data_IF_965344000962
#
_entry.id   IF_965344000962
#
_cell.length_a   1.000
_cell.length_b   1.000
_cell.length_c   1.000
_cell.angle_alpha   90.00
_cell.angle_beta   90.00
_cell.angle_gamma   90.00
#
_symmetry.space_group_name_H-M   'P 1'
#
loop_
_entity.id
_entity.type
_entity.pdbx_description
1 polymer ?
#
# COMPACT_ATOMS: atom_id res chain seq x y z
N UNK A 1 37.25 15.08 6.19
CA UNK A 1 36.65 15.53 5.49
C UNK A 1 36.87 14.07 4.19
N UNK A 2 37.77 14.03 3.66
CA UNK A 2 38.00 13.25 1.87
C UNK A 2 37.47 11.68 2.75
N UNK A 3 37.87 11.02 3.79
CA UNK A 3 37.55 9.68 4.20
C UNK A 3 36.36 9.57 4.70
N UNK A 4 35.60 10.45 4.92
CA UNK A 4 33.86 10.48 5.90
C UNK A 4 33.15 10.46 3.81
N UNK A 5 33.56 11.04 3.04
CA UNK A 5 32.98 11.24 1.31
C UNK A 5 33.65 9.86 0.68
N UNK A 6 34.61 9.05 1.10
CA UNK A 6 34.88 7.86 0.51
C UNK A 6 34.08 6.86 0.95
N UNK A 7 33.98 6.67 2.04
CA UNK A 7 32.84 5.93 3.33
C UNK A 7 31.30 5.51 2.77
N UNK A 8 30.78 7.00 2.91
CA UNK A 8 29.89 7.45 2.48
C UNK A 8 29.53 6.99 0.58
N UNK A 9 30.15 7.43 -0.21
CA UNK A 9 30.34 7.10 -1.35
C UNK A 9 30.57 5.49 -1.72
N UNK A 10 31.03 4.87 -0.93
CA UNK A 10 31.00 3.51 -1.20
C UNK A 10 29.48 2.64 -0.64
N UNK A 11 29.18 3.12 0.25
CA UNK A 11 27.78 2.88 1.11
C UNK A 11 26.63 3.07 -0.02
N UNK A 12 26.83 4.23 -0.64
CA UNK A 12 25.76 4.67 -1.61
C UNK A 12 25.63 3.49 -2.57
N UNK A 13 26.71 3.62 -3.48
CA UNK A 13 27.32 2.71 -4.28
C UNK A 13 26.83 0.92 -4.15
N UNK A 14 27.29 0.34 -2.77
CA UNK A 14 26.53 -1.00 -2.48
C UNK A 14 24.93 -0.70 -2.49
N UNK A 15 24.27 -0.31 -2.38
CA UNK A 15 23.15 0.07 -1.89
C UNK A 15 22.75 0.54 -3.26
N UNK A 16 22.69 1.02 -4.32
CA UNK A 16 22.62 1.36 -5.93
C UNK A 16 22.47 0.05 -6.83
N UNK A 17 23.67 -1.07 -6.15
CA UNK A 17 24.37 -2.22 -6.66
C UNK A 17 23.17 -3.32 -6.09
N UNK A 18 23.08 -3.05 -5.27
CA UNK A 18 21.27 -4.11 -4.52
C UNK A 18 20.17 -3.68 -5.19
N UNK A 19 19.99 -2.48 -5.56
CA UNK A 19 18.79 -2.02 -6.30
C UNK A 19 18.74 -2.86 -7.37
N UNK A 20 19.76 -2.30 -8.16
CA UNK A 20 19.48 -3.07 -9.45
C UNK A 20 19.29 -4.39 -9.77
N UNK A 21 19.96 -4.89 -8.31
CA UNK A 21 20.38 -6.58 -8.71
C UNK A 21 18.29 -7.20 -8.09
N UNK A 22 17.94 -6.32 -7.63
CA UNK A 22 16.76 -6.72 -7.05
C UNK A 22 15.45 -6.36 -7.88
N UNK A 23 15.99 -5.87 -9.11
CA UNK A 23 15.24 -5.21 -10.63
C UNK A 23 15.30 -7.06 -11.25
N UNK A 24 16.40 -7.34 -11.60
CA UNK A 24 17.10 -8.65 -12.37
C UNK A 24 18.73 -8.85 -12.11
N UNK A 25 18.88 -9.96 -12.52
CA UNK A 25 20.69 -10.26 -12.26
C UNK A 25 21.06 -9.20 -13.78
N UNK A 26 22.44 -8.92 -13.77
CA UNK A 26 23.16 -8.05 -14.21
C UNK A 26 24.49 -8.72 -14.01
N UNK A 27 25.09 -8.24 -15.52
CA UNK A 27 26.92 -8.53 -15.38
C UNK A 27 27.41 -7.33 -14.85
N UNK A 28 29.22 -7.76 -14.08
CA UNK A 28 29.66 -6.29 -13.59
C UNK A 28 29.85 -5.20 -14.50
N UNK A 29 29.62 -5.64 -15.74
CA UNK A 29 29.80 -4.83 -17.09
C UNK A 29 28.52 -3.83 -16.99
N UNK A 30 27.49 -4.53 -16.93
CA UNK A 30 25.74 -3.85 -17.14
C UNK A 30 25.74 -3.01 -15.72
N UNK A 31 26.43 -3.23 -14.49
CA UNK A 31 26.31 -2.89 -13.27
C UNK A 31 26.82 -0.93 -13.67
N UNK A 32 28.26 -1.70 -13.99
CA UNK A 32 29.34 -0.77 -13.57
C UNK A 32 28.94 1.00 -15.03
N UNK A 33 28.29 -0.17 -16.57
CA UNK A 33 27.01 1.05 -17.14
C UNK A 33 26.72 1.70 -16.52
N UNK A 34 25.47 1.09 -15.94
CA UNK A 34 24.35 1.98 -15.24
C UNK A 34 24.87 2.95 -13.93
N UNK A 35 25.44 2.34 -13.47
CA UNK A 35 26.05 3.43 -12.30
C UNK A 35 27.13 4.58 -12.16
N UNK A 36 27.77 4.29 -14.29
CA UNK A 36 28.80 4.97 -14.19
C UNK A 36 29.95 4.47 -13.20
N UNK A 37 30.07 3.68 -12.97
CA UNK A 37 31.69 2.80 -12.26
C UNK A 37 32.26 2.11 -13.44
N UNK A 38 34.05 2.03 -12.67
CA UNK A 38 34.89 1.62 -13.56
C UNK A 38 34.32 0.17 -12.94
N UNK A 39 34.71 -0.84 -13.85
CA UNK A 39 34.24 -2.61 -13.66
C UNK A 39 35.51 -2.71 -12.29
N UNK A 40 36.52 -2.37 -12.14
CA UNK A 40 37.27 -2.82 -10.83
C UNK A 40 36.65 -1.93 -9.81
N UNK A 41 36.01 -1.14 -9.48
CA UNK A 41 35.51 -0.51 -8.32
C UNK A 41 33.89 -1.48 -8.21
N UNK A 42 32.94 -1.95 -9.40
CA UNK A 42 31.98 -2.76 -8.84
C UNK A 42 32.79 -4.16 -8.64
N UNK A 43 33.70 -4.89 -9.65
CA UNK A 43 34.15 -5.97 -8.51
C UNK A 43 34.55 -5.93 -6.93
N UNK A 44 35.21 -5.00 -6.64
CA UNK A 44 35.25 -5.27 -4.97
C UNK A 44 34.44 -4.29 -4.66
N UNK A 45 32.95 -3.82 -4.76
CA UNK A 45 32.03 -3.68 -4.11
C UNK A 45 31.18 -5.15 -4.20
N UNK A 46 31.11 -5.52 -5.19
CA UNK A 46 30.21 -7.22 -5.27
C UNK A 46 31.14 -8.17 -4.20
N UNK A 47 32.04 -8.21 -4.68
CA UNK A 47 32.94 -9.23 -3.52
C UNK A 47 32.44 -9.02 -1.64
N UNK A 48 32.38 -7.57 -1.93
CA UNK A 48 32.35 -7.82 -0.16
C UNK A 48 30.80 -8.55 -0.07
N UNK A 49 29.91 -7.55 -1.34
CA UNK A 49 28.16 -7.93 -0.89
C UNK A 49 28.16 -9.48 -1.07
N UNK A 50 28.78 -10.10 -1.76
CA UNK A 50 29.00 -12.04 -1.70
C UNK A 50 29.96 -12.19 -0.28
N UNK A 51 30.88 -11.56 0.13
CA UNK A 51 31.53 -11.87 1.22
C UNK A 51 30.05 -11.77 2.91
N UNK A 52 28.98 -10.77 2.86
CA UNK A 52 28.35 -10.55 3.21
C UNK A 52 27.15 -11.46 2.81
N UNK A 53 27.10 -12.15 1.74
CA UNK A 53 25.88 -13.25 1.53
C UNK A 53 24.78 -12.86 1.25
N UNK A 54 24.90 -11.30 1.00
CA UNK A 54 23.42 -10.60 0.68
C UNK A 54 23.69 -10.41 -1.25
N UNK A 55 24.72 -11.08 -1.88
CA UNK A 55 24.32 -11.45 -3.10
C UNK A 55 24.58 -12.39 -3.66
N UNK A 56 24.79 -13.09 -4.64
CA UNK A 56 25.24 -14.29 -5.46
C UNK A 56 25.68 -14.79 -6.61
N UNK A 57 26.82 -15.07 -7.24
CA UNK A 57 27.03 -15.41 -8.81
C UNK A 57 26.04 -16.41 -9.30
N UNK A 58 25.38 -15.99 -10.27
CA UNK A 58 24.12 -16.44 -11.18
C UNK A 58 25.06 -17.45 -11.97
N UNK A 59 24.95 -19.08 -11.60
CA UNK A 59 25.11 -19.95 -12.33
C UNK A 59 26.79 -19.86 -13.13
N UNK A 60 27.32 -21.80 -13.39
CA UNK A 60 28.91 -21.25 -14.24
C UNK A 60 28.42 -21.30 -15.65
N UNK A 61 27.63 -20.07 -15.76
CA UNK A 61 27.69 -19.72 -17.28
C UNK A 61 28.69 -19.01 -17.86
N UNK A 62 29.53 -19.59 -18.42
CA UNK A 62 31.11 -19.23 -19.38
C UNK A 62 30.10 -19.21 -20.20
N UNK A 63 28.68 -18.31 -20.73
CA UNK A 63 28.34 -18.17 -22.00
C UNK A 63 29.24 -16.45 -22.17
N UNK A 64 28.68 -16.01 -23.12
CA UNK A 64 28.83 -14.61 -24.21
C UNK A 64 28.46 -13.26 -23.27
N UNK A 65 28.19 -13.47 -22.39
CA UNK A 65 27.40 -12.38 -21.43
C UNK A 65 28.14 -12.36 -20.18
N UNK A 66 28.95 -13.39 -19.73
CA UNK A 66 29.97 -13.37 -18.65
C UNK A 66 29.21 -13.66 -17.03
N UNK A 67 30.14 -13.68 -16.03
CA UNK A 67 29.71 -13.97 -15.15
C UNK A 67 27.95 -13.25 -14.21
N UNK A 68 27.01 -13.30 -13.81
CA UNK A 68 25.77 -12.19 -13.50
C UNK A 68 25.89 -12.67 -12.10
N UNK A 69 25.41 -11.69 -11.82
CA UNK A 69 24.99 -11.22 -10.25
C UNK A 69 23.52 -11.48 -10.09
N UNK A 70 23.27 -11.62 -8.73
CA UNK A 70 22.04 -11.94 -8.33
C UNK A 70 21.75 -11.48 -6.90
N UNK A 71 20.68 -10.93 -6.12
CA UNK A 71 20.26 -11.25 -4.89
C UNK A 71 20.32 -12.71 -4.51
N UNK A 72 20.36 -12.76 -3.02
CA UNK A 72 20.94 -14.27 -2.76
C UNK A 72 19.44 -14.58 -2.38
N UNK A 73 18.83 -15.15 -2.49
CA UNK A 73 17.45 -15.53 -2.14
C UNK A 73 17.06 -16.35 -0.92
N UNK A 74 18.30 -16.83 -0.78
CA UNK A 74 18.28 -18.06 -0.06
C UNK A 74 18.76 -17.60 1.73
N UNK A 75 19.58 -15.90 1.53
CA UNK A 75 19.93 -15.81 2.57
C UNK A 75 18.51 -15.55 3.74
N UNK A 76 17.50 -15.62 3.37
CA UNK A 76 16.81 -15.76 4.16
C UNK A 76 14.94 -14.89 3.97
N UNK A 77 14.49 -14.64 4.68
CA UNK A 77 12.76 -13.91 4.53
C UNK A 77 12.57 -12.44 4.88
N UNK A 78 12.02 -11.96 4.51
CA UNK A 78 10.89 -11.07 5.18
C UNK A 78 9.36 -11.51 5.51
N UNK A 79 8.78 -10.60 6.34
CA UNK A 79 7.38 -10.90 6.56
C UNK A 79 6.67 -9.30 6.24
N UNK A 80 5.89 -9.54 5.74
CA UNK A 80 5.14 -8.67 4.92
C UNK A 80 3.58 -8.46 5.42
N UNK A 81 3.07 -7.56 6.09
CA UNK A 81 1.78 -7.75 6.91
C UNK A 81 0.90 -6.46 6.43
N UNK A 82 -0.76 -6.97 6.23
CA UNK A 82 -1.10 -5.83 6.05
C UNK A 82 -2.71 -5.68 6.76
N UNK A 83 -2.60 -4.80 7.59
CA UNK A 83 -4.35 -4.35 8.72
C UNK A 83 -5.06 -3.64 8.07
N UNK A 84 -4.55 -3.17 6.83
CA UNK A 84 -5.22 -2.01 6.38
C UNK A 84 -7.18 -2.14 5.82
N UNK A 85 -7.04 -3.47 4.99
CA UNK A 85 -7.92 -3.89 4.81
C UNK A 85 -9.23 -4.88 5.88
N UNK A 86 -10.39 -5.15 5.46
CA UNK A 86 -11.57 -5.70 5.80
C UNK A 86 -10.84 -7.74 6.23
N UNK A 87 -9.77 -7.67 5.61
CA UNK A 87 -8.58 -9.45 5.81
C UNK A 87 -7.56 -8.66 6.05
N UNK A 88 -6.87 -9.44 6.84
CA UNK A 88 -5.85 -9.02 7.58
C UNK A 88 -4.88 -9.94 6.27
N UNK A 89 -3.77 -9.64 5.66
CA UNK A 89 -2.89 -10.09 4.77
C UNK A 89 -1.82 -10.30 5.41
N UNK A 90 -0.85 -11.64 5.60
CA UNK A 90 0.32 -11.54 5.56
C UNK A 90 1.35 -12.61 4.53
N UNK A 91 2.06 -11.89 4.50
CA UNK A 91 3.20 -12.58 3.20
C UNK A 91 4.37 -13.00 3.88
N UNK A 92 5.04 -14.41 3.77
CA UNK A 92 6.93 -14.37 3.49
C UNK A 92 7.30 -14.22 2.12
N UNK A 93 8.05 -13.72 2.03
CA UNK A 93 8.71 -13.29 1.03
C UNK A 93 10.36 -13.27 0.66
N UNK A 94 10.75 -13.93 -0.12
CA UNK A 94 12.72 -14.50 0.25
C UNK A 94 13.28 -12.75 0.13
N UNK A 95 14.37 -12.80 -0.18
CA UNK A 95 15.44 -11.43 -0.30
C UNK A 95 15.34 -10.55 -1.83
N UNK A 96 14.73 -11.83 -3.24
CA UNK A 96 14.46 -11.39 -4.25
C UNK A 96 12.74 -10.75 -4.52
N UNK A 97 11.97 -10.68 -3.24
CA UNK A 97 10.90 -10.36 -3.50
C UNK A 97 9.87 -11.38 -4.03
N UNK A 98 10.46 -12.40 -4.08
CA UNK A 98 9.61 -13.66 -4.32
C UNK A 98 8.57 -14.11 -3.31
N UNK A 99 6.88 -14.15 -3.13
CA UNK A 99 6.57 -14.61 -2.27
C UNK A 99 6.28 -16.35 -2.29
N UNK A 100 7.11 -17.11 -1.11
CA UNK A 100 7.02 -17.73 -0.41
C UNK A 100 5.69 -18.66 0.00
N UNK A 101 5.39 -17.53 0.86
CA UNK A 101 3.89 -18.21 1.51
C UNK A 101 2.89 -16.91 1.75
N UNK A 102 1.44 -16.86 1.58
CA UNK A 102 0.17 -16.18 1.94
C UNK A 102 -0.26 -16.74 2.66
N UNK A 103 -0.70 -15.90 3.59
CA UNK A 103 -1.95 -16.30 4.34
C UNK A 103 -3.09 -15.25 4.64
N UNK A 104 -4.02 -15.41 4.55
CA UNK A 104 -5.39 -14.69 5.02
C UNK A 104 -6.06 -14.93 6.34
N UNK A 105 -5.86 -13.72 6.85
CA UNK A 105 -7.14 -14.24 8.05
C UNK A 105 -8.24 -13.24 8.28
N UNK A 106 -9.15 -13.99 7.89
CA UNK A 106 -11.03 -14.01 8.01
C UNK A 106 -11.13 -12.60 8.90
N UNK A 107 -12.30 -11.39 7.79
CA UNK A 107 -13.18 -10.59 8.15
C UNK A 107 -12.53 -9.92 9.70
N UNK A 108 -11.71 -9.30 10.13
CA UNK A 108 -11.25 -8.08 11.59
C UNK A 108 -12.23 -6.65 10.88
N UNK A 109 -13.38 -6.52 12.00
CA UNK A 109 -14.07 -5.69 11.62
C UNK A 109 -13.51 -4.52 12.20
N UNK A 110 -13.25 -4.63 13.84
CA UNK A 110 -12.54 -4.33 14.61
C UNK A 110 -11.45 -5.31 15.28
N UNK A 111 -9.97 -3.84 14.64
CA UNK A 111 -8.95 -5.00 15.48
C UNK A 111 -8.58 -4.90 16.59
N UNK A 112 -8.51 -6.03 17.35
CA UNK A 112 -8.38 -5.93 19.05
C UNK A 112 -7.17 -6.55 19.67
N UNK A 113 -6.61 -6.80 20.67
CA UNK A 113 -5.73 -7.13 21.46
C UNK A 113 -5.74 -8.73 20.78
N UNK A 114 -6.55 -9.17 20.67
CA UNK A 114 -7.14 -10.89 20.87
C UNK A 114 -6.68 -11.16 19.18
N UNK A 115 -7.08 -9.97 18.28
CA UNK A 115 -6.80 -10.46 16.89
C UNK A 115 -5.09 -10.30 16.47
N UNK A 116 -4.28 -9.27 17.33
CA UNK A 116 -2.95 -9.17 17.40
C UNK A 116 -2.20 -10.29 18.22
N UNK A 117 -2.98 -10.87 18.90
CA UNK A 117 -2.31 -12.36 19.65
C UNK A 117 -2.40 -13.14 18.35
N UNK A 118 -3.35 -13.59 17.57
CA UNK A 118 -3.85 -14.55 16.32
C UNK A 118 -2.91 -14.07 15.87
N UNK A 119 -2.21 -13.11 15.20
CA UNK A 119 -1.56 -12.30 14.09
C UNK A 119 -0.45 -13.33 14.14
N UNK A 120 0.36 -12.93 15.59
CA UNK A 120 1.77 -13.24 16.05
C UNK A 120 1.69 -14.84 16.20
N UNK A 121 0.44 -15.19 16.52
CA UNK A 121 0.57 -16.97 16.45
C UNK A 121 0.55 -17.83 15.03
N UNK A 122 0.04 -17.51 13.66
CA UNK A 122 -0.06 -17.33 12.76
C UNK A 122 1.25 -16.94 12.08
N UNK A 123 1.70 -16.29 12.50
CA UNK A 123 3.09 -15.82 11.98
C UNK A 123 4.18 -17.03 12.70
N UNK A 124 4.49 -17.06 13.88
CA UNK A 124 5.03 -18.16 14.51
C UNK A 124 5.05 -19.72 13.42
N UNK A 125 3.21 -20.12 13.40
CA UNK A 125 2.91 -20.94 12.79
C UNK A 125 3.54 -21.66 11.21
N UNK A 126 3.52 -20.00 10.40
CA UNK A 126 4.51 -19.53 8.96
C UNK A 126 5.30 -20.13 9.66
N UNK A 127 6.27 -19.70 10.30
CA UNK A 127 8.12 -19.88 10.63
C UNK A 127 8.22 -21.32 10.57
N UNK A 128 7.29 -22.37 11.14
CA UNK A 128 7.54 -23.88 11.31
C UNK A 128 7.03 -24.51 9.87
N UNK A 129 6.67 -23.42 8.94
CA UNK A 129 6.26 -24.37 7.54
C UNK A 129 7.64 -24.92 6.69
N UNK A 130 7.07 -26.00 6.10
CA UNK A 130 8.74 -26.54 5.06
C UNK A 130 9.11 -25.61 4.35
N UNK A 131 8.56 -24.62 4.19
CA UNK A 131 9.16 -23.64 3.09
C UNK A 131 10.01 -22.43 3.58
N UNK A 132 9.68 -22.61 4.70
CA UNK A 132 10.50 -20.93 5.58
C UNK A 132 11.26 -22.08 6.55
N UNK A 133 11.00 -23.16 7.62
CA UNK A 133 11.57 -23.91 8.41
C UNK A 133 13.02 -23.78 8.09
N UNK A 134 13.78 -23.62 8.89
CA UNK A 134 15.37 -23.06 9.28
C UNK A 134 16.33 -21.61 8.58
N UNK A 135 14.62 -21.22 7.81
CA UNK A 135 15.64 -20.15 7.07
C UNK A 135 15.63 -18.68 8.00
N UNK A 136 16.23 -17.83 8.03
CA UNK A 136 16.28 -16.57 8.86
C UNK A 136 15.13 -15.69 8.43
N UNK A 137 14.49 -15.29 9.91
CA UNK A 137 13.37 -14.09 9.39
C UNK A 137 14.47 -12.65 9.29
N UNK A 138 14.64 -11.99 8.15
CA UNK A 138 15.01 -10.54 8.54
C UNK A 138 14.50 -9.71 8.80
N UNK A 139 13.33 -8.79 8.63
CA UNK A 139 12.30 -7.75 9.20
C UNK A 139 11.12 -8.76 9.16
N UNK A 140 10.34 -7.71 10.02
CA UNK A 140 8.66 -7.78 9.85
C UNK A 140 8.46 -6.18 9.14
N UNK A 141 7.59 -6.03 8.25
CA UNK A 141 7.00 -4.75 7.61
C UNK A 141 5.26 -5.16 7.91
N UNK A 142 4.77 -3.94 8.68
CA UNK A 142 3.75 -3.90 8.90
C UNK A 142 2.84 -2.65 8.13
N UNK A 143 1.60 -2.99 7.33
CA UNK A 143 1.00 -1.84 7.02
C UNK A 143 -0.02 -1.52 7.97
N UNK A 144 -0.18 -0.31 8.18
CA UNK A 144 -1.51 0.09 9.23
C UNK A 144 -2.28 1.16 8.97
N UNK A 145 -3.20 1.10 9.20
CA UNK A 145 -4.22 2.66 9.15
C UNK A 145 -4.43 3.18 10.02
N UNK A 146 -4.02 4.79 10.23
CA UNK A 146 -4.41 6.00 10.80
C UNK A 146 -3.13 6.32 11.17
N UNK A 147 -2.94 7.34 12.05
CA UNK A 147 -1.63 7.90 12.26
C UNK A 147 -0.80 7.13 13.66
N UNK A 148 0.47 6.79 13.07
CA UNK A 148 1.94 6.28 13.78
C UNK A 148 2.57 7.59 14.40
N UNK A 149 3.22 7.41 15.87
CA UNK A 149 3.98 8.25 16.28
C UNK A 149 5.71 7.08 15.34
N UNK A 150 6.76 8.12 15.62
CA UNK A 150 7.83 7.33 15.23
C UNK A 150 8.29 5.97 16.08
N UNK A 151 7.84 5.82 17.41
CA UNK A 151 8.22 4.23 17.60
C UNK A 151 6.97 3.48 17.15
N UNK A 152 6.01 3.49 16.37
CA UNK A 152 5.03 2.70 16.02
C UNK A 152 3.99 2.67 16.69
N UNK A 153 3.65 3.66 17.51
CA UNK A 153 2.40 3.41 19.20
C UNK A 153 1.19 4.45 17.98
N UNK A 154 0.24 4.25 18.18
CA UNK A 154 -1.06 4.51 17.64
C UNK A 154 -1.60 5.84 18.00
N UNK A 155 -1.20 6.83 17.36
CA UNK A 155 -1.99 8.17 17.80
C UNK A 155 -3.65 8.67 17.86
N UNK A 156 -3.83 7.67 16.77
CA UNK A 156 -5.32 7.99 16.32
C UNK A 156 -5.87 6.74 15.67
N UNK A 157 -6.11 5.79 15.81
CA UNK A 157 -7.35 4.82 15.45
C UNK A 157 -8.60 4.11 15.80
N UNK A 158 -9.75 4.21 14.63
CA UNK A 158 -10.91 3.93 15.84
C UNK A 158 -11.02 2.70 15.58
N UNK A 159 -10.43 1.53 14.69
CA UNK A 159 -10.59 0.30 14.32
C UNK A 159 -10.04 -0.26 15.33
N UNK A 160 -8.18 0.40 15.84
CA UNK A 160 -7.67 -0.45 16.67
C UNK A 160 -8.09 -0.41 17.88
N UNK A 161 -9.08 -0.54 18.71
CA UNK A 161 -9.33 -0.81 20.38
C UNK A 161 -8.45 -1.46 21.23
N UNK A 162 -7.91 -0.84 22.09
CA UNK A 162 -7.32 -1.69 23.13
C UNK A 162 -5.71 -1.71 23.19
N UNK A 163 -5.50 -0.77 22.00
CA UNK A 163 -3.96 -0.71 21.55
C UNK A 163 -3.04 0.88 21.87
N UNK A 164 -3.80 1.57 23.12
CA UNK A 164 -3.53 3.01 23.51
C UNK A 164 -2.12 2.47 24.16
N UNK A 165 -1.18 3.32 23.89
CA UNK A 165 0.27 3.44 24.53
C UNK A 165 0.81 1.99 24.38
N UNK A 166 0.05 1.39 23.41
CA UNK A 166 0.76 -0.05 22.68
C UNK A 166 2.00 -0.03 21.61
N UNK A 167 3.24 0.01 21.17
CA UNK A 167 4.21 -0.14 20.41
C UNK A 167 3.88 -1.64 19.68
N UNK A 168 3.55 -1.43 18.52
CA UNK A 168 3.15 -2.75 17.56
C UNK A 168 4.76 -3.15 17.20
N UNK A 169 5.62 -1.94 17.16
CA UNK A 169 6.84 -2.63 16.62
C UNK A 169 7.58 -3.36 17.40
N UNK A 170 7.65 -2.53 19.25
CA UNK A 170 8.30 -3.39 20.04
C UNK A 170 7.96 -4.56 20.12
N UNK A 171 6.48 -5.14 20.22
CA UNK A 171 5.89 -6.40 20.49
C UNK A 171 5.85 -7.66 19.36
N UNK A 172 6.14 -7.06 18.15
CA UNK A 172 6.87 -7.59 17.18
C UNK A 172 8.06 -7.88 16.96
N UNK A 173 8.66 -7.09 17.78
CA UNK A 173 10.57 -7.16 17.57
C UNK A 173 10.48 -8.14 19.13
N UNK A 174 9.95 -8.21 19.81
CA UNK A 174 9.83 -9.05 20.77
C UNK A 174 9.58 -10.19 21.07
N UNK A 175 8.61 -10.58 19.84
CA UNK A 175 7.88 -12.04 19.65
C UNK A 175 9.12 -12.59 18.56
N UNK A 176 9.82 -12.31 18.09
CA UNK A 176 10.51 -12.72 16.23
C UNK A 176 12.22 -12.41 16.66
N UNK A 177 12.17 -10.94 17.01
CA UNK A 177 13.74 -11.41 17.42
C UNK A 177 14.54 -10.26 16.30
N UNK A 178 13.62 -9.70 15.14
CA UNK A 178 14.45 -9.01 14.27
C UNK A 178 13.67 -7.66 14.15
N UNK A 179 14.08 -6.90 13.46
CA UNK A 179 14.10 -5.65 12.58
C UNK A 179 12.44 -5.65 12.08
N UNK A 180 11.60 -4.63 13.08
CA UNK A 180 10.53 -4.07 12.09
C UNK A 180 9.90 -2.47 11.99
N UNK A 181 9.43 -2.48 11.04
CA UNK A 181 8.99 -1.55 10.23
C UNK A 181 7.35 -1.53 10.45
N UNK A 182 7.12 -0.24 10.55
CA UNK A 182 5.53 0.39 10.85
C UNK A 182 5.41 1.31 9.92
N UNK A 183 4.41 1.41 9.23
CA UNK A 183 4.23 2.47 8.08
C UNK A 183 2.96 2.36 8.23
N UNK A 184 2.14 3.97 7.70
CA UNK A 184 1.01 4.06 7.20
C UNK A 184 0.90 3.16 5.78
N UNK A 185 -0.47 2.85 5.86
CA UNK A 185 -1.17 1.21 4.42
C UNK A 185 -1.22 2.09 2.88
N UNK A 186 -1.68 3.80 2.68
CA UNK A 186 -1.61 4.12 1.78
C UNK A 186 -0.27 4.74 1.30
N UNK A 187 0.62 4.85 2.50
CA UNK A 187 2.21 5.30 1.84
C UNK A 187 2.72 4.11 1.40
N UNK A 188 2.24 2.77 2.17
CA UNK A 188 2.88 1.48 1.32
C UNK A 188 2.21 1.14 -0.05
N UNK A 189 0.92 1.44 -0.25
CA UNK A 189 0.35 1.23 -1.37
C UNK A 189 1.25 2.14 -2.54
N UNK A 190 0.90 3.36 -2.09
CA UNK A 190 2.25 3.98 -3.37
C UNK A 190 3.53 3.46 -3.22
N UNK A 191 4.25 2.95 -2.40
CA UNK A 191 5.62 2.73 -2.10
C UNK A 191 5.28 1.30 -3.13
N UNK A 192 4.54 0.25 -3.21
CA UNK A 192 4.41 -0.52 -3.84
C UNK A 192 4.34 -0.50 -5.56
N UNK A 193 3.20 0.47 -5.88
CA UNK A 193 3.55 0.76 -7.23
C UNK A 193 4.10 1.41 -7.68
N UNK A 194 5.13 2.11 -6.93
CA UNK A 194 6.48 2.72 -7.48
C UNK A 194 7.42 1.69 -7.73
N UNK A 195 7.41 0.40 -7.16
CA UNK A 195 8.38 -0.61 -6.82
C UNK A 195 7.80 -1.99 -8.03
N UNK A 196 6.99 -1.88 -7.91
CA UNK A 196 5.80 -3.08 -8.92
C UNK A 196 5.59 -2.87 -9.30
N UNK A 197 4.72 -2.08 -9.35
CA UNK A 197 3.31 -1.71 -10.35
C UNK A 197 3.43 -0.69 -11.39
N UNK A 198 2.24 0.37 -11.81
CA UNK A 198 2.62 0.82 -12.91
C UNK A 198 3.05 2.52 -12.52
N UNK A 199 3.42 2.87 -11.39
CA UNK A 199 4.32 4.01 -10.80
C UNK A 199 5.75 3.80 -11.29
N UNK A 200 6.54 2.46 -11.51
CA UNK A 200 7.77 2.71 -11.58
C UNK A 200 8.71 3.81 -12.68
N UNK A 201 7.79 4.13 -13.53
CA UNK A 201 8.52 5.41 -13.98
C UNK A 201 8.16 6.83 -13.91
N UNK A 202 7.04 6.53 -13.15
CA UNK A 202 6.61 8.03 -12.45
C UNK A 202 7.42 8.81 -11.32
N UNK A 203 7.45 10.03 -11.56
CA UNK A 203 8.21 10.56 -10.38
C UNK A 203 7.23 11.46 -8.92
N UNK A 204 6.07 11.99 -9.69
CA UNK A 204 5.48 12.23 -8.92
C UNK A 204 3.56 12.02 -9.16
N UNK A 205 3.08 11.74 -8.28
CA UNK A 205 1.52 11.09 -8.43
C UNK A 205 1.01 11.60 -7.13
N UNK A 206 -0.52 11.65 -7.12
CA UNK A 206 -1.85 11.36 -6.27
C UNK A 206 -2.14 9.89 -5.84
N UNK A 207 -2.06 9.27 -5.44
CA UNK A 207 -3.14 8.06 -4.97
C UNK A 207 -3.83 8.46 -3.95
N UNK A 208 -5.40 8.20 -3.87
CA UNK A 208 -6.38 8.33 -3.30
C UNK A 208 -6.52 6.83 -3.09
N UNK A 209 -6.79 6.35 -1.59
CA UNK A 209 -7.74 5.19 -1.33
C UNK A 209 -8.68 5.56 -0.39
N UNK A 210 -9.62 5.06 -1.51
CA UNK A 210 -11.44 4.83 -0.89
C UNK A 210 -11.81 3.32 -0.58
N UNK A 211 -12.07 3.11 0.66
CA UNK A 211 -12.84 2.42 1.20
C UNK A 211 -13.14 2.01 2.14
N UNK A 212 -13.33 1.45 3.48
CA UNK A 212 -14.30 1.87 4.85
C UNK A 212 -13.76 3.40 4.48
N UNK A 213 -12.86 3.76 5.02
CA UNK A 213 -12.55 5.22 4.79
C UNK A 213 -11.13 6.07 4.21
N UNK A 214 -11.31 7.17 4.12
CA UNK A 214 -10.43 7.94 2.51
C UNK A 214 -8.70 8.19 3.35
N UNK A 215 -8.37 7.88 2.36
CA UNK A 215 -6.66 8.64 2.56
C UNK A 215 -6.41 8.96 1.10
N UNK A 216 -5.21 9.54 1.26
CA UNK A 216 -4.08 9.70 0.23
C UNK A 216 -2.67 9.33 0.84
N UNK A 217 -1.55 9.15 -0.55
CA UNK A 217 -0.37 9.78 -0.50
C UNK A 217 -0.17 10.52 -1.68
N UNK A 218 1.56 11.28 -1.54
CA UNK A 218 1.64 11.85 -2.50
C UNK A 218 2.88 11.06 -2.88
N UNK A 219 3.30 10.69 -4.00
CA UNK A 219 4.69 10.95 -4.39
C UNK A 219 5.34 12.28 -5.37
N UNK A 220 6.22 12.70 -5.10
CA UNK A 220 7.26 13.61 -5.21
C UNK A 220 8.61 13.99 -5.63
N UNK A 221 9.47 13.49 -6.40
CA UNK A 221 10.63 13.48 -6.86
C UNK A 221 10.73 11.73 -6.87
N UNK A 222 9.52 11.04 -6.94
CA UNK A 222 9.63 9.95 -6.93
C UNK A 222 9.82 8.98 -5.48
N UNK A 223 9.51 9.65 -4.66
CA UNK A 223 9.69 9.74 -3.14
C UNK A 223 8.27 9.57 -2.43
N UNK A 224 7.97 8.73 -1.63
CA UNK A 224 6.50 9.28 -0.59
C UNK A 224 7.05 10.57 0.34
N UNK A 225 5.86 11.22 0.19
CA UNK A 225 6.01 12.44 0.75
C UNK A 225 5.05 12.63 2.56
N UNK A 226 5.87 11.86 3.35
CA UNK A 226 5.22 12.09 4.71
C UNK A 226 4.50 13.41 5.14
N UNK A 227 5.07 14.32 5.21
CA UNK A 227 4.85 15.09 6.19
C UNK A 227 5.90 15.65 7.03
N UNK A 228 5.76 16.71 7.81
CA UNK A 228 6.39 17.18 9.37
C UNK A 228 6.56 16.58 10.01
N UNK A 229 5.22 15.87 10.07
CA UNK A 229 4.69 15.05 11.55
C UNK A 229 4.21 13.73 10.98
N UNK A 230 4.86 12.97 9.59
CA UNK A 230 4.19 11.85 8.87
C UNK A 230 2.72 11.38 8.89
N UNK A 231 2.26 12.80 9.15
CA UNK A 231 0.40 12.80 8.35
C UNK A 231 0.37 12.96 7.08
N UNK A 232 1.19 13.44 6.26
CA UNK A 232 0.16 13.82 4.33
C UNK A 232 -0.59 12.88 4.29
N UNK A 233 -1.18 13.45 3.50
CA UNK A 233 -2.13 12.32 3.14
C UNK A 233 -3.48 12.20 4.15
N UNK A 234 -3.77 13.08 5.32
CA UNK A 234 -4.78 12.25 6.39
C UNK A 234 -6.22 12.82 4.88
N UNK A 235 -6.52 13.01 3.79
CA UNK A 235 -7.44 13.62 3.18
C UNK A 235 -8.91 13.26 3.72
N UNK A 236 -8.89 12.66 5.03
CA UNK A 236 -10.75 12.32 5.43
C UNK A 236 -10.50 13.43 6.49
N UNK A 237 -9.79 14.53 6.62
CA UNK A 237 -10.08 15.74 7.23
C UNK A 237 -10.22 16.71 6.64
N UNK A 238 -10.23 17.01 5.16
CA UNK A 238 -10.35 17.87 4.04
C UNK A 238 -11.84 17.84 4.04
N UNK A 239 -12.12 19.47 4.03
CA UNK A 239 -13.13 19.77 4.47
C UNK A 239 -13.69 20.10 2.88
N UNK A 240 -15.11 19.99 2.47
CA UNK A 240 -15.98 19.62 1.65
C UNK A 240 -16.75 21.24 1.22
N UNK A 241 -17.10 21.54 2.38
CA UNK A 241 -17.78 22.97 2.04
C UNK A 241 -17.39 24.21 1.96
N UNK A 242 -16.51 23.91 1.41
CA UNK A 242 -15.45 24.95 0.73
C UNK A 242 -15.84 25.17 -0.45
N UNK A 243 -15.84 24.43 -1.26
CA UNK A 243 -16.61 24.52 -2.64
C UNK A 243 -17.81 24.11 -3.08
N UNK A 244 -18.59 23.61 -2.05
CA UNK A 244 -20.28 23.86 -2.25
C UNK A 244 -21.01 25.39 -2.60
N UNK A 245 -21.87 25.76 -3.95
CA UNK A 245 -22.59 26.57 -3.99
C UNK A 245 -23.60 26.36 -3.12
N UNK A 246 -24.89 27.27 -3.41
CA UNK A 246 -26.25 27.01 -2.73
C UNK A 246 -27.36 26.15 -3.70
N UNK A 247 -26.56 26.62 -5.06
CA UNK A 247 -27.25 25.66 -6.18
C UNK A 247 -26.62 24.10 -6.29
N UNK A 248 -25.85 23.32 -5.94
CA UNK A 248 -25.20 22.33 -5.60
C UNK A 248 -26.54 20.95 -4.17
N UNK A 249 -27.31 22.13 -4.11
CA UNK A 249 -27.98 21.49 -2.94
C UNK A 249 -28.66 20.20 -2.84
N UNK A 250 -28.86 19.47 -3.73
CA UNK A 250 -29.13 18.24 -4.45
C UNK A 250 -28.32 17.43 -4.06
N UNK A 251 -26.79 17.44 -4.36
CA UNK A 251 -25.80 16.39 -4.23
C UNK A 251 -25.58 16.11 -3.04
N UNK A 252 -25.80 17.43 -1.77
CA UNK A 252 -24.84 17.82 -0.34
C UNK A 252 -25.90 16.97 0.65
N UNK A 253 -27.03 16.37 -0.34
CA UNK A 253 -27.83 15.47 0.99
C UNK A 253 -27.42 14.46 1.46
N UNK A 254 -26.46 13.55 1.15
CA UNK A 254 -25.75 12.19 1.19
C UNK A 254 -24.30 12.58 1.63
N UNK A 255 -23.48 13.66 1.46
CA UNK A 255 -22.21 13.65 2.32
C UNK A 255 -22.45 14.88 3.47
N UNK A 256 -20.80 14.54 4.29
CA UNK A 256 -21.10 15.69 5.33
C UNK A 256 -19.78 16.26 4.71
N UNK A 257 -19.66 17.44 5.67
CA UNK A 257 -18.70 18.35 5.19
C UNK A 257 -16.79 18.06 5.11
N UNK A 258 -16.84 16.89 5.47
CA UNK A 258 -15.53 16.05 5.42
C UNK A 258 -15.27 15.00 4.39
N UNK A 259 -14.62 14.72 3.81
CA UNK A 259 -13.99 14.00 2.23
C UNK A 259 -14.00 12.41 3.11
N UNK A 260 -13.90 12.17 3.81
CA UNK A 260 -14.17 10.64 4.37
C UNK A 260 -15.39 10.53 4.69
N UNK A 261 -16.84 11.29 4.27
CA UNK A 261 -18.15 11.09 3.95
C UNK A 261 -18.15 10.75 2.63
N UNK A 262 -16.93 10.53 1.56
CA UNK A 262 -17.21 10.02 0.44
C UNK A 262 -16.12 8.50 0.75
N UNK A 263 -16.25 7.86 1.71
CA UNK A 263 -15.88 6.72 1.69
C UNK A 263 -17.07 5.07 0.77
N UNK A 264 -16.69 4.34 1.14
CA UNK A 264 -17.60 3.08 0.52
C UNK A 264 -18.74 2.70 1.43
N UNK A 265 -17.90 3.17 2.86
CA UNK A 265 -18.83 3.25 4.11
C UNK A 265 -20.39 3.65 4.05
N UNK A 266 -19.44 5.13 4.18
CA UNK A 266 -20.53 6.29 4.01
C UNK A 266 -21.81 6.16 2.73
N UNK A 267 -21.20 5.58 1.44
CA UNK A 267 -22.25 5.68 0.61
C UNK A 267 -23.18 4.63 0.85
N UNK A 268 -22.25 3.20 1.60
CA UNK A 268 -23.24 1.94 1.68
C UNK A 268 -24.62 2.34 2.88
N UNK A 269 -23.62 2.83 4.26
CA UNK A 269 -24.93 3.92 4.51
C UNK A 269 -26.19 4.80 4.40
N UNK A 270 -25.62 5.46 3.23
CA UNK A 270 -26.43 6.43 2.92
C UNK A 270 -27.30 5.34 1.80
N UNK A 271 -27.12 4.65 0.81
CA UNK A 271 -27.86 3.40 0.42
C UNK A 271 -28.95 2.65 1.19
N UNK A 272 -28.57 2.08 2.01
CA UNK A 272 -29.06 1.25 3.59
C UNK A 272 -30.82 2.37 4.10
N UNK A 273 -30.39 3.73 3.79
CA UNK A 273 -31.08 4.43 4.93
C UNK A 273 -32.21 4.95 3.82
N UNK A 274 -31.65 5.07 2.77
CA UNK A 274 -33.01 5.34 1.27
C UNK A 274 -33.24 3.85 0.97
N UNK A 275 -33.35 2.32 1.22
CA UNK A 275 -33.74 1.20 1.53
C UNK A 275 -34.67 1.22 2.43
N UNK A 276 -34.12 1.74 3.62
CA UNK A 276 -35.29 1.86 4.84
C UNK A 276 -36.29 2.93 4.70
N UNK A 277 -36.08 3.80 3.75
CA UNK A 277 -37.39 4.82 3.20
C UNK A 277 -38.27 4.49 1.93
N UNK A 278 -38.22 3.00 1.69
CA UNK A 278 -39.09 2.82 0.55
C UNK A 278 -38.04 2.67 -0.99
N UNK A 279 -37.26 3.11 -1.33
CA UNK A 279 -36.27 3.26 -2.10
C UNK A 279 -36.77 1.47 -3.16
N UNK A 280 -36.69 1.28 -4.24
CA UNK A 280 -37.25 0.21 -5.16
C UNK A 280 -35.84 0.23 -5.93
N UNK A 281 -35.17 -1.04 -5.99
CA UNK A 281 -34.05 -1.09 -6.58
C UNK A 281 -33.61 -2.47 -6.17
N UNK A 282 -32.13 -2.49 -7.14
CA UNK A 282 -31.49 -3.87 -6.58
C UNK A 282 -31.26 -4.30 -4.98
N UNK A 283 -31.05 -3.50 -4.11
CA UNK A 283 -30.83 -3.16 -3.01
C UNK A 283 -31.94 -3.65 -2.14
N UNK A 284 -33.09 -3.21 -2.59
CA UNK A 284 -33.93 -3.50 -2.24
C UNK A 284 -34.99 -5.35 -2.16
N UNK A 285 -34.52 -5.80 -3.71
CA UNK A 285 -34.96 -6.92 -4.38
C UNK A 285 -33.76 -8.15 -3.22
N UNK A 286 -32.71 -7.03 -3.28
CA UNK A 286 -31.58 -8.48 -2.53
C UNK A 286 -31.92 -8.37 -1.04
N UNK A 287 -32.36 -7.62 -0.09
CA UNK A 287 -32.86 -7.82 1.51
C UNK A 287 -34.22 -8.58 1.45
N UNK A 288 -35.04 -8.72 0.15
CA UNK A 288 -36.24 -9.28 0.36
C UNK A 288 -35.68 -10.61 0.13
N UNK A 289 -35.25 -11.36 -1.18
CA UNK A 289 -34.09 -12.43 -1.54
C UNK A 289 -33.75 -12.93 -0.49
N UNK A 290 -33.14 -12.51 0.36
CA UNK A 290 -31.56 -12.71 1.46
C UNK A 290 -32.43 -13.18 3.00
N UNK A 291 -33.42 -12.20 2.83
CA UNK A 291 -34.30 -12.10 3.90
C UNK A 291 -33.86 -11.63 5.89
N UNK A 292 -33.32 -10.30 4.94
CA UNK A 292 -31.87 -9.41 5.88
C UNK A 292 -32.60 -8.12 6.45
N UNK A 293 -32.38 -7.54 7.14
CA UNK A 293 -33.03 -6.23 7.24
C UNK A 293 -31.94 -4.97 6.48
N UNK A 294 -32.44 -4.18 6.02
CA UNK A 294 -31.67 -2.93 5.02
C UNK A 294 -30.28 -2.20 5.35
N UNK A 295 -30.16 -2.66 7.11
CA UNK A 295 -29.16 -2.53 7.93
C UNK A 295 -28.11 -3.09 8.05
N UNK A 296 -28.08 -4.39 7.49
CA UNK A 296 -27.31 -5.86 7.38
C UNK A 296 -27.13 -5.71 5.50
N UNK A 297 -26.97 -5.24 4.84
CA UNK A 297 -26.77 -4.91 3.42
C UNK A 297 -25.57 -4.71 3.44
N UNK A 298 -24.86 -6.06 2.53
CA UNK A 298 -23.44 -5.31 2.99
C UNK A 298 -22.79 -4.64 1.73
N UNK A 299 -21.67 -4.38 1.80
CA UNK A 299 -20.79 -3.46 0.89
C UNK A 299 -20.90 -4.11 -0.86
N UNK A 300 -20.49 -5.83 -0.65
CA UNK A 300 -20.58 -6.50 -1.97
C UNK A 300 -21.41 -6.41 -2.41
N UNK A 301 -23.08 -6.23 -2.23
CA UNK A 301 -24.33 -6.24 -2.51
C UNK A 301 -24.42 -4.77 -3.14
N UNK A 302 -23.83 -3.39 -2.88
CA UNK A 302 -23.86 -2.39 -3.04
C UNK A 302 -22.56 -2.76 -4.50
N UNK A 303 -21.63 -2.73 -4.35
CA UNK A 303 -20.49 -2.98 -5.64
C UNK A 303 -21.28 -3.67 -6.55
N UNK A 304 -22.14 -4.89 -6.59
CA UNK A 304 -22.84 -5.32 -7.28
C UNK A 304 -23.79 -5.34 -7.89
N UNK A 305 -24.46 -4.09 -6.57
CA UNK A 305 -25.54 -3.27 -7.57
C UNK A 305 -25.60 -1.97 -8.65
N UNK A 306 -24.20 -1.45 -8.06
CA UNK A 306 -23.69 -0.92 -8.97
C UNK A 306 -23.05 -0.93 -10.34
N UNK A 307 -22.15 -2.22 -10.27
CA UNK A 307 -21.95 -3.06 -11.70
C UNK A 307 -23.08 -3.45 -12.31
N UNK A 308 -24.21 -3.62 -11.77
CA UNK A 308 -25.87 -3.61 -12.50
C UNK A 308 -26.43 -3.03 -12.76
N UNK A 309 -25.92 -1.52 -12.87
CA UNK A 309 -26.47 -0.20 -13.36
C UNK A 309 -27.72 -0.42 -12.28
N UNK A 310 -27.31 -0.29 -11.23
CA UNK A 310 -28.87 -0.33 -10.23
C UNK A 310 -28.63 1.90 -10.30
N UNK A 311 -30.06 2.42 -10.29
CA UNK A 311 -29.63 3.83 -10.70
C UNK A 311 -29.09 4.94 -9.61
N UNK A 312 -30.17 4.01 -8.21
CA UNK A 312 -30.18 4.56 -7.22
C UNK A 312 -27.98 4.58 -6.18
N UNK A 313 -27.93 3.26 -6.73
CA UNK A 313 -26.65 3.20 -6.32
C UNK A 313 -25.54 4.17 -7.55
N UNK A 314 -25.96 4.07 -8.54
CA UNK A 314 -25.41 4.93 -9.60
C UNK A 314 -25.24 6.28 -8.85
N UNK A 315 -26.37 6.70 -8.70
CA UNK A 315 -26.35 8.16 -8.31
C UNK A 315 -25.63 8.53 -7.38
N UNK A 316 -25.71 7.69 -6.18
CA UNK A 316 -25.11 8.02 -4.92
C UNK A 316 -23.73 8.02 -5.49
N UNK A 317 -23.27 6.53 -6.19
CA UNK A 317 -21.60 7.08 -6.40
C UNK A 317 -21.01 7.75 -7.43
N UNK A 318 -21.67 7.89 -8.28
CA UNK A 318 -21.44 8.98 -9.37
C UNK A 318 -21.39 10.28 -8.72
N UNK A 319 -22.15 10.54 -7.49
CA UNK A 319 -22.25 11.73 -6.80
C UNK A 319 -20.72 11.87 -6.43
N UNK A 320 -20.10 10.94 -5.75
CA UNK A 320 -18.91 10.69 -4.20
C UNK A 320 -17.66 11.04 -5.83
N UNK A 321 -18.03 10.11 -6.54
CA UNK A 321 -16.75 10.11 -8.46
C UNK A 321 -16.35 11.61 -8.27
N UNK A 322 -17.91 12.84 -8.65
CA UNK A 322 -17.72 13.96 -9.37
C UNK A 322 -16.69 14.62 -7.98
N UNK A 323 -17.23 14.31 -6.76
CA UNK A 323 -16.42 15.58 -5.88
C UNK A 323 -14.95 14.88 -5.63
N UNK A 324 -14.85 13.48 -5.52
CA UNK A 324 -13.51 12.87 -5.38
C UNK A 324 -12.44 13.48 -7.00
N UNK A 325 -13.02 13.52 -8.10
CA UNK A 325 -12.28 14.28 -8.96
C UNK A 325 -11.84 15.55 -9.03
N UNK A 326 -13.04 16.05 -8.28
CA UNK A 326 -12.69 18.06 -8.30
C UNK A 326 -11.30 18.10 -7.30
N UNK A 327 -11.57 17.10 -6.41
CA UNK A 327 -10.44 17.18 -4.90
C UNK A 327 -9.12 16.97 -5.64
N UNK A 328 -8.89 15.71 -6.02
CA UNK A 328 -7.89 15.16 -6.79
C UNK A 328 -7.32 16.05 -7.95
N UNK A 329 -8.07 16.58 -8.63
CA UNK A 329 -7.27 17.87 -9.52
C UNK A 329 -7.26 19.44 -8.84
N UNK A 330 -7.84 19.14 -8.05
CA UNK A 330 -7.49 20.29 -6.99
C UNK A 330 -5.86 20.31 -6.04
N UNK A 331 -5.77 19.10 -5.73
CA UNK A 331 -4.46 18.32 -4.93
C UNK A 331 -2.92 18.39 -6.36
N UNK A 332 -3.72 18.15 -7.57
CA UNK A 332 -2.84 17.48 -8.39
C UNK A 332 -2.49 19.44 -9.08
N UNK A 333 -3.42 20.08 -9.43
CA UNK A 333 -2.97 21.37 -9.65
C UNK A 333 -1.62 22.30 -8.78
N UNK A 334 -2.20 22.18 -7.12
CA UNK A 334 -1.32 22.40 -6.59
C UNK A 334 -0.06 22.28 -6.02
N UNK A 335 0.28 20.79 -6.72
CA UNK A 335 1.28 20.05 -6.78
C UNK A 335 2.50 20.10 -7.85
N UNK A 336 1.51 20.06 -9.30
CA UNK A 336 1.56 19.92 -10.60
C UNK A 336 2.07 18.71 -10.91
N UNK A 337 1.39 17.70 -10.42
CA UNK A 337 1.30 16.17 -10.54
C UNK A 337 0.02 15.93 -11.82
N UNK A 338 0.22 15.16 -12.39
CA UNK A 338 -0.11 14.42 -13.46
C UNK A 338 -0.98 12.80 -13.71
N UNK A 339 -0.27 12.35 -12.57
CA UNK A 339 -0.92 11.09 -12.19
C UNK A 339 -1.79 10.60 -11.37
N UNK A 340 -3.36 10.24 -11.29
CA UNK A 340 -3.76 9.68 -10.30
C UNK A 340 -3.96 8.31 -10.23
N UNK A 341 -3.75 7.58 -8.69
CA UNK A 341 -4.22 6.08 -8.88
C UNK A 341 -5.20 6.06 -7.73
N UNK A 342 -6.44 5.88 -7.97
CA UNK A 342 -7.17 5.25 -7.04
C UNK A 342 -7.33 3.75 -6.58
N UNK A 343 -7.29 3.24 -5.44
CA UNK A 343 -6.50 2.65 -4.52
C UNK A 343 -7.68 2.08 -3.86
N UNK A 344 -7.81 0.87 -2.85
CA UNK A 344 -8.66 0.21 -2.10
C UNK A 344 -9.90 -0.51 -2.50
N UNK A 345 -10.94 -0.60 -1.96
CA UNK A 345 -12.42 -1.46 -2.46
C UNK A 345 -13.12 -0.50 -3.63
N UNK A 346 -12.84 0.88 -3.83
CA UNK A 346 -13.41 1.28 -4.75
C UNK A 346 -12.75 1.21 -6.39
N UNK A 347 -11.48 0.09 -6.30
CA UNK A 347 -11.38 -0.42 -7.65
C UNK A 347 -12.58 -1.58 -8.48
N UNK A 348 -13.55 -2.49 -7.16
CA UNK A 348 -14.45 -3.37 -7.69
C UNK A 348 -15.58 -3.07 -8.45
N UNK A 349 -15.83 -1.25 -8.40
CA UNK A 349 -16.42 -0.43 -9.03
C UNK A 349 -16.07 -0.51 -10.05
N UNK A 350 -15.26 -0.60 -10.52
CA UNK A 350 -14.64 -0.93 -12.07
C UNK A 350 -14.56 0.42 -13.14
N UNK A 351 -14.51 -0.07 -14.09
CA UNK A 351 -14.19 1.12 -15.54
C UNK A 351 -15.06 2.29 -15.12
N UNK A 352 -16.68 1.90 -14.68
CA UNK A 352 -17.55 2.82 -15.06
C UNK A 352 -17.14 4.10 -13.82
N UNK A 353 -16.65 3.57 -12.92
CA UNK A 353 -16.00 4.01 -11.66
C UNK A 353 -15.31 5.35 -12.39
N UNK A 354 -13.95 4.92 -12.84
CA UNK A 354 -12.83 5.80 -13.45
C UNK A 354 -13.57 7.00 -14.37
N UNK A 355 -14.40 6.76 -15.26
CA UNK A 355 -14.95 7.00 -16.41
C UNK A 355 -15.91 8.23 -15.67
N UNK A 356 -16.36 7.94 -14.38
CA UNK A 356 -17.22 8.87 -13.62
C UNK A 356 -16.36 10.29 -13.11
N UNK A 357 -15.02 9.45 -12.55
CA UNK A 357 -13.67 10.52 -11.90
C UNK A 357 -13.36 11.03 -12.83
N UNK A 358 -13.20 10.64 -14.44
CA UNK A 358 -11.33 11.07 -14.94
C UNK A 358 -12.43 12.78 -16.11
N UNK A 359 -13.82 13.20 -15.51
CA UNK A 359 -14.20 14.15 -16.34
C UNK A 359 -14.28 15.08 -15.47
N UNK A 360 -14.04 14.93 -14.61
CA UNK A 360 -13.64 16.17 -12.60
C UNK A 360 -11.99 16.29 -12.69
N UNK A 361 -11.09 14.98 -13.25
CA UNK A 361 -10.03 14.86 -12.62
C UNK A 361 -9.10 16.04 -13.28
N UNK A 362 -9.31 16.98 -14.68
CA UNK A 362 -8.77 18.07 -15.93
C UNK A 362 -8.39 16.77 -16.50
N UNK A 363 -7.08 17.36 -17.43
CA UNK A 363 -6.28 16.39 -18.30
C UNK A 363 -5.29 16.03 -18.07
N UNK A 364 -5.81 15.19 -16.61
CA UNK A 364 -4.95 14.24 -15.71
C UNK A 364 -4.85 12.50 -15.95
N UNK A 365 -3.97 12.06 -15.96
CA UNK A 365 -4.21 10.60 -16.17
C UNK A 365 -4.93 10.00 -15.12
N UNK A 366 -6.39 9.41 -15.19
CA UNK A 366 -7.10 8.42 -13.60
C UNK A 366 -6.63 7.04 -14.03
N UNK A 367 -6.44 6.32 -13.18
CA UNK A 367 -5.97 5.08 -13.11
C UNK A 367 -6.42 4.51 -11.71
N UNK A 368 -6.75 3.16 -12.45
CA UNK A 368 -6.93 2.20 -11.01
C UNK A 368 -5.40 1.84 -10.47
N UNK A 369 -5.12 1.56 -9.15
CA UNK A 369 -3.51 0.65 -8.67
C UNK A 369 -3.47 -0.48 -9.35
N UNK A 370 -2.43 -0.75 -10.30
CA UNK A 370 -2.24 -2.00 -11.20
C UNK A 370 -1.91 -3.26 -10.19
N UNK A 371 -1.59 -2.87 -8.86
CA UNK A 371 -1.29 -3.99 -7.95
C UNK A 371 -2.87 -4.49 -7.84
N UNK A 372 -3.77 -3.74 -7.73
CA UNK A 372 -5.53 -4.11 -7.13
C UNK A 372 -4.91 -4.17 -5.60
N UNK A 373 -5.85 -5.40 -5.34
CA UNK A 373 -6.08 -5.42 -3.49
C UNK A 373 -4.38 -5.64 -2.87
N UNK A 374 -3.87 -6.06 -3.45
CA UNK A 374 -2.35 -6.40 -3.00
C UNK A 374 -0.69 -5.06 -2.71
N UNK A 375 -1.72 -3.97 -3.22
CA UNK A 375 -0.77 -2.82 -2.65
C UNK A 375 0.03 -2.22 -1.91
N UNK A 376 -0.78 -2.46 -1.27
CA UNK A 376 -0.20 -2.13 0.28
C UNK A 376 0.41 -3.89 0.50
N UNK A 377 0.06 -5.11 0.69
CA UNK A 377 1.07 -5.83 1.13
C UNK A 377 2.64 -5.54 0.46
N UNK A 378 2.45 -5.49 -1.46
CA UNK A 378 3.79 -5.73 -2.27
C UNK A 378 4.51 -3.85 -1.08
N UNK A 379 4.20 -3.04 -1.24
CA UNK A 379 4.34 -1.95 -0.41
C UNK A 379 5.36 -2.46 0.91
N UNK A 380 4.62 -2.91 1.89
CA UNK A 380 5.31 -3.55 2.99
C UNK A 380 6.43 -4.07 2.52
N UNK A 381 6.53 -5.41 1.60
CA UNK A 381 7.48 -6.13 1.06
C UNK A 381 8.83 -5.36 0.75
N UNK A 382 8.23 -3.97 0.32
CA UNK A 382 9.38 -3.14 -0.40
C UNK A 382 10.19 -2.56 0.93
N UNK A 383 9.25 -2.07 1.51
CA UNK A 383 9.60 -1.70 2.44
C UNK A 383 10.27 -2.33 3.79
N UNK A 384 10.26 -3.56 3.82
CA UNK A 384 10.82 -4.63 4.65
C UNK A 384 12.37 -5.03 4.14
N UNK A 385 12.24 -5.18 2.82
CA UNK A 385 13.54 -5.41 1.98
C UNK A 385 14.42 -4.24 2.51
N UNK A 386 13.95 -3.10 1.92
CA UNK A 386 14.55 -2.39 2.18
C UNK A 386 14.94 -1.81 3.61
N UNK A 387 14.49 -2.02 4.60
CA UNK A 387 15.15 -1.82 5.58
C UNK A 387 16.49 -3.16 5.97
N UNK A 388 16.06 -4.18 5.78
CA UNK A 388 16.84 -5.18 5.90
C UNK A 388 18.40 -4.82 4.84
N UNK A 389 18.27 -4.24 3.91
CA UNK A 389 19.16 -3.98 2.98
C UNK A 389 20.24 -2.96 3.53
N UNK A 390 19.10 -1.87 3.81
CA UNK A 390 19.98 -0.19 4.92
C UNK A 390 20.70 -0.66 5.37
N UNK A 391 19.98 -1.53 6.49
CA UNK A 391 20.94 -2.32 7.90
C UNK A 391 22.04 -3.00 7.90
N UNK A 392 22.14 -3.64 6.86
CA UNK A 392 23.29 -4.78 6.28
C UNK A 392 24.35 -4.45 5.66
N UNK A 393 24.21 -2.82 5.08
CA UNK A 393 25.55 -2.35 4.22
C UNK A 393 26.52 -1.60 4.57
#
# INVERSE_FOLDING_TARGET
MQARNQSYLRMKNKKDIIWLLRDMSRSYSDIARVLKLSNTAVAKIADDLIADELICRDGDTKGRNGIMLRINSDYGYVFAVDLSGRTLKICAADMSSKIILRRTISEVVSFQRSDFDRLIAQMHAMTQSPQLKGKKLCCISLATPGKLNESGEFLSNPRFKGFENVSVKEELHKAFGCDVVVKNDVNLAMEGEKAYGSLKDVENALMLHIDVGTGAAFMLDGQVYVGCHGFAGEIGYFRLNMFSTESDNYDNLYYSNYFDSLSLFSALSILQRETIYGAEGYLSEYVKEKGITCSQIPIEAMLAAYRAGDLLTQKVLNSSARVIGTVANNLCELLDIDTIVLNGAVIELGQRYLDAVAPYAGNRTVQFSSLLEDATLMGALNAGLTQFFEGNL
#
